data_IF_812024300006
#
_entry.id   IF_812024300006
#
_cell.length_a   1.000
_cell.length_b   1.000
_cell.length_c   1.000
_cell.angle_alpha   90.00
_cell.angle_beta   90.00
_cell.angle_gamma   90.00
#
_symmetry.space_group_name_H-M   'P 1'
#
loop_
_entity.id
_entity.type
_entity.pdbx_description
1 polymer ?
#
# COMPACT_ATOMS: atom_id res chain seq x y z
N UNK A 1 -25.24 32.03 -28.46
CA UNK A 1 -25.42 30.73 -27.26
C UNK A 1 -24.60 30.44 -26.88
N UNK A 2 -24.79 30.08 -25.54
CA UNK A 2 -25.14 29.56 -24.87
C UNK A 2 -25.01 28.12 -24.57
N UNK A 3 -23.97 27.07 -23.67
CA UNK A 3 -24.24 27.09 -22.54
C UNK A 3 -23.28 26.93 -21.66
N UNK A 4 -22.90 26.83 -20.67
CA UNK A 4 -22.07 26.53 -19.73
C UNK A 4 -22.23 25.21 -19.17
N UNK A 5 -21.91 24.01 -18.86
CA UNK A 5 -22.35 22.97 -18.07
C UNK A 5 -21.00 22.21 -17.53
N UNK A 6 -20.76 22.55 -15.92
CA UNK A 6 -19.62 21.80 -14.77
C UNK A 6 -19.81 20.14 -14.63
N UNK A 7 -19.23 19.58 -14.15
CA UNK A 7 -19.42 18.23 -13.03
C UNK A 7 -17.98 18.31 -12.25
N UNK A 8 -18.16 18.94 -11.47
CA UNK A 8 -17.09 18.43 -9.88
C UNK A 8 -17.29 17.08 -9.69
N UNK A 9 -16.50 15.86 -9.36
CA UNK A 9 -16.84 14.80 -8.42
C UNK A 9 -16.30 14.96 -7.47
N UNK A 10 -16.42 15.85 -6.40
CA UNK A 10 -15.83 16.19 -5.10
C UNK A 10 -16.69 15.03 -3.85
N UNK A 11 -16.25 13.99 -4.27
CA UNK A 11 -16.83 12.60 -2.87
C UNK A 11 -16.11 13.10 -1.53
N UNK A 12 -16.86 13.94 -0.42
CA UNK A 12 -16.09 13.90 0.65
C UNK A 12 -17.19 12.96 1.57
N UNK A 13 -16.50 12.68 2.66
CA UNK A 13 -17.12 11.86 3.45
C UNK A 13 -16.42 12.13 5.01
N UNK A 14 -16.55 13.26 5.77
CA UNK A 14 -15.82 13.31 6.98
C UNK A 14 -16.83 12.70 8.10
N UNK A 15 -16.69 12.29 9.31
CA UNK A 15 -16.08 12.52 10.32
C UNK A 15 -15.20 11.62 11.66
N UNK A 16 -14.74 11.01 11.89
CA UNK A 16 -14.36 10.65 13.37
C UNK A 16 -13.18 11.04 14.04
N UNK A 17 -13.04 11.86 14.89
CA UNK A 17 -11.76 12.82 15.42
C UNK A 17 -10.43 11.73 15.75
N UNK A 18 -9.64 12.18 15.35
CA UNK A 18 -8.10 11.24 15.35
C UNK A 18 -7.17 12.58 15.33
N UNK A 19 -6.42 12.82 16.42
CA UNK A 19 -5.09 13.34 16.34
C UNK A 19 -4.44 13.36 14.93
N UNK A 20 -3.39 14.20 14.26
CA UNK A 20 -3.22 13.59 13.44
C UNK A 20 -1.96 12.97 13.33
N UNK A 21 -1.95 12.00 13.34
CA UNK A 21 -1.46 10.71 13.43
C UNK A 21 -0.63 10.68 12.16
N UNK A 22 0.66 11.20 11.63
CA UNK A 22 1.02 10.96 10.28
C UNK A 22 1.15 9.51 9.33
N UNK A 23 0.33 8.82 9.94
CA UNK A 23 0.03 7.40 8.98
C UNK A 23 -0.99 7.42 7.74
N UNK A 24 -0.85 6.87 6.38
CA UNK A 24 -1.36 6.83 5.11
C UNK A 24 -2.32 5.12 5.55
N UNK A 25 -3.46 5.12 5.57
CA UNK A 25 -4.30 4.09 5.02
C UNK A 25 -4.02 3.21 4.38
N UNK A 26 -3.96 2.41 4.86
CA UNK A 26 -3.59 1.26 3.11
C UNK A 26 -5.08 1.02 1.93
N UNK A 27 -4.58 1.17 1.00
CA UNK A 27 -5.76 0.91 -0.16
C UNK A 27 -6.19 -0.41 0.11
N UNK A 28 -7.59 -0.69 -0.59
CA UNK A 28 -8.48 -1.99 -0.24
C UNK A 28 -7.74 -3.06 -1.52
N UNK A 29 -7.49 -2.29 -2.65
CA UNK A 29 -6.12 -3.24 -3.41
C UNK A 29 -5.35 -2.58 -4.08
N UNK A 30 -4.58 -2.91 -5.05
CA UNK A 30 -3.18 -2.39 -5.26
C UNK A 30 -3.54 -2.34 -6.76
N UNK A 31 -3.79 -1.31 -7.29
CA UNK A 31 -4.45 -1.31 -8.68
C UNK A 31 -3.29 -1.61 -10.01
N UNK A 32 -2.08 -0.96 -9.52
CA UNK A 32 -1.01 -1.09 -10.59
C UNK A 32 0.07 -2.02 -10.22
N UNK A 33 -0.28 -3.31 -9.15
CA UNK A 33 -0.18 -4.35 -9.26
C UNK A 33 -1.69 -5.51 -9.31
N UNK A 34 -1.98 -5.69 -10.24
CA UNK A 34 -3.42 -6.36 -10.28
C UNK A 34 -3.23 -7.42 -10.38
N UNK A 35 -2.52 -8.29 -10.19
CA UNK A 35 -1.88 -9.71 -9.95
C UNK A 35 -1.80 -10.43 -8.37
N UNK A 36 -2.24 -8.98 -7.58
CA UNK A 36 -1.81 -9.22 -6.21
C UNK A 36 -3.34 -9.15 -5.63
N UNK A 37 -3.57 -10.02 -4.66
CA UNK A 37 -4.58 -10.41 -3.72
C UNK A 37 -4.19 -10.03 -2.58
N UNK A 38 -5.53 -10.13 -1.64
CA UNK A 38 -5.70 -9.92 -0.05
C UNK A 38 -4.78 -11.26 0.22
N UNK A 39 -4.15 -11.11 1.40
CA UNK A 39 -3.00 -12.26 1.61
C UNK A 39 -3.47 -12.15 3.15
N UNK A 40 -2.83 -13.43 4.04
CA UNK A 40 -3.12 -13.09 5.54
C UNK A 40 -1.59 -12.24 6.43
N UNK A 41 -2.06 -11.24 6.97
CA UNK A 41 -1.62 -10.26 7.68
C UNK A 41 -0.04 -10.87 8.39
N UNK A 42 1.00 -10.65 8.13
CA UNK A 42 1.88 -11.47 9.38
C UNK A 42 3.08 -10.70 9.93
N UNK A 43 2.86 -9.61 9.51
CA UNK A 43 4.68 -8.72 10.01
C UNK A 43 3.56 -7.09 10.54
N UNK A 44 3.98 -6.93 11.76
CA UNK A 44 3.75 -5.65 12.89
C UNK A 44 4.19 -4.85 11.97
N UNK A 45 3.08 -3.71 11.83
CA UNK A 45 2.82 -2.03 11.95
C UNK A 45 4.28 -1.74 12.98
N UNK A 46 5.32 -0.90 12.37
CA UNK A 46 6.17 -0.72 13.72
C UNK A 46 6.02 0.68 14.86
N UNK A 47 5.55 0.48 15.86
CA UNK A 47 4.83 1.45 16.93
C UNK A 47 3.87 0.97 16.57
N UNK A 48 2.75 0.67 16.47
CA UNK A 48 1.67 -0.04 16.20
C UNK A 48 1.17 -0.72 16.72
N UNK A 49 -0.67 -1.10 16.98
CA UNK A 49 -0.93 -2.33 17.67
C UNK A 49 -1.52 -3.01 16.86
N UNK A 50 -1.14 -3.47 15.31
CA UNK A 50 -1.64 -3.87 14.75
C UNK A 50 -0.71 -4.61 13.40
N UNK A 51 -1.20 -5.37 12.23
CA UNK A 51 -0.27 -6.45 11.44
C UNK A 51 -0.41 -5.05 10.41
N UNK A 52 0.60 -5.07 9.35
CA UNK A 52 0.69 -4.69 7.24
C UNK A 52 -0.31 -5.24 6.82
N UNK A 53 -1.59 -4.53 6.20
CA UNK A 53 -1.64 -5.04 5.29
C UNK A 53 -0.79 -5.91 4.19
N UNK A 54 -1.27 -6.46 3.85
CA UNK A 54 -0.87 -7.66 3.17
C UNK A 54 -1.39 -8.20 1.49
N UNK A 55 -1.24 -8.32 0.30
CA UNK A 55 -1.08 -9.21 -0.18
C UNK A 55 -0.08 -9.94 -0.81
N UNK A 56 -0.38 -10.89 -2.50
CA UNK A 56 0.28 -11.74 -2.53
C UNK A 56 -0.02 -12.30 -4.52
N UNK A 57 1.02 -12.35 -5.00
CA UNK A 57 0.50 -12.95 -6.34
C UNK A 57 0.65 -14.27 -7.11
N UNK A 58 0.21 -14.55 -7.13
CA UNK A 58 0.86 -15.99 -8.07
C UNK A 58 2.03 -16.75 -8.16
N UNK A 59 2.89 -15.67 -8.31
CA UNK A 59 4.24 -15.97 -8.83
C UNK A 59 4.86 -15.88 -6.93
N UNK A 60 4.03 -15.81 -6.06
CA UNK A 60 4.46 -15.97 -4.87
C UNK A 60 4.65 -14.66 -4.00
N UNK A 61 5.37 -13.63 -4.83
CA UNK A 61 5.77 -12.28 -4.19
C UNK A 61 4.76 -11.71 -3.57
N UNK A 62 4.79 -11.05 -2.21
CA UNK A 62 4.69 -10.36 -1.02
C UNK A 62 4.46 -9.07 -1.45
N UNK A 63 3.66 -8.28 -0.93
CA UNK A 63 3.36 -6.75 -1.19
C UNK A 63 2.53 -6.58 0.32
N UNK A 64 3.40 -5.27 1.01
CA UNK A 64 3.05 -5.00 2.31
C UNK A 64 3.03 -3.35 1.99
N UNK A 65 1.75 -3.08 3.02
CA UNK A 65 1.84 -1.48 3.00
C UNK A 65 2.68 -1.31 4.02
N UNK A 66 3.44 0.02 3.71
CA UNK A 66 4.05 0.81 4.83
C UNK A 66 3.47 1.68 4.61
N UNK A 67 2.63 1.77 6.15
CA UNK A 67 1.65 3.31 6.90
C UNK A 67 2.45 4.55 6.74
N UNK A 68 3.59 4.50 6.80
CA UNK A 68 5.07 5.83 7.29
C UNK A 68 4.56 6.49 6.38
N UNK A 69 4.98 5.66 4.92
CA UNK A 69 5.50 6.72 3.99
C UNK A 69 4.31 6.29 2.58
N UNK A 70 3.43 5.39 2.97
CA UNK A 70 2.32 5.83 2.31
C UNK A 70 2.94 4.71 0.49
N UNK A 71 3.51 3.76 0.86
CA UNK A 71 3.97 3.06 -0.43
C UNK A 71 4.14 1.54 -0.39
N UNK A 72 4.47 0.40 -1.45
CA UNK A 72 4.27 -0.29 -1.69
C UNK A 72 5.79 -1.35 -1.08
N UNK A 73 5.82 -2.03 -0.23
CA UNK A 73 6.83 -2.74 -0.07
C UNK A 73 6.82 -4.09 -0.96
N UNK A 74 7.51 -4.78 -1.60
CA UNK A 74 7.56 -6.07 -2.41
C UNK A 74 8.28 -6.62 -2.10
N UNK A 75 8.30 -7.77 -1.68
CA UNK A 75 9.66 -9.24 -1.34
C UNK A 75 8.88 -10.08 -2.22
N UNK A 76 10.41 -10.89 -2.63
CA UNK A 76 10.03 -12.44 -3.14
C UNK A 76 9.32 -13.41 -2.41
N UNK A 77 8.97 -14.40 -3.38
CA UNK A 77 8.41 -16.16 -2.59
C UNK A 77 9.08 -16.23 -1.23
N UNK A 78 10.44 -15.93 -1.29
CA UNK A 78 11.10 -16.20 0.15
C UNK A 78 11.30 -14.89 0.69
N UNK A 79 10.46 -14.07 0.84
CA UNK A 79 10.62 -12.58 1.84
C UNK A 79 11.62 -11.83 1.86
N UNK A 80 12.20 -12.07 0.77
CA UNK A 80 13.75 -11.32 0.01
C UNK A 80 12.97 -9.77 -0.08
N UNK A 81 13.48 -8.64 0.51
CA UNK A 81 12.97 -7.40 0.12
C UNK A 81 13.54 -7.16 -1.66
N UNK A 82 12.61 -6.21 -2.17
CA UNK A 82 12.34 -5.99 -4.10
C UNK A 82 12.66 -4.72 -4.11
N UNK A 83 12.13 -3.79 -2.94
CA UNK A 83 11.74 -2.11 -2.88
C UNK A 83 11.21 -2.01 -2.61
N UNK A 84 10.38 -0.69 -2.68
CA UNK A 84 9.53 0.30 -2.26
C UNK A 84 9.17 0.85 -3.80
N UNK A 85 7.83 0.60 -3.65
CA UNK A 85 7.13 0.73 -5.03
C UNK A 85 5.80 2.28 -4.64
N UNK A 86 5.51 2.74 -5.76
CA UNK A 86 4.41 3.99 -5.28
C UNK A 86 3.18 3.14 -5.69
N UNK A 87 1.97 2.93 -5.08
CA UNK A 87 1.08 2.28 -4.60
C UNK A 87 0.14 2.53 -5.81
N UNK A 88 0.29 4.24 -6.79
CA UNK A 88 -0.63 4.55 -7.49
C UNK A 88 0.18 4.10 -9.03
N UNK A 89 1.17 4.82 -9.42
CA UNK A 89 1.63 4.85 -10.22
C UNK A 89 2.43 2.89 -10.61
N UNK A 90 3.01 2.24 -9.50
CA UNK A 90 3.63 1.26 -9.40
C UNK A 90 4.91 1.28 -9.98
N UNK A 91 5.78 2.77 -10.20
CA UNK A 91 7.04 2.89 -9.99
C UNK A 91 7.80 2.55 -8.88
N UNK A 92 8.85 2.09 -9.14
CA UNK A 92 9.89 1.65 -8.01
C UNK A 92 10.57 3.14 -7.30
N UNK A 93 10.11 3.02 -5.71
CA UNK A 93 10.57 4.78 -5.64
C UNK A 93 12.13 4.55 -4.95
N UNK A 94 12.44 3.06 -4.35
CA UNK A 94 13.34 2.60 -3.93
C UNK A 94 14.13 1.20 -3.88
N UNK A 95 15.16 1.25 -3.74
CA UNK A 95 15.84 -0.08 -4.21
C UNK A 95 15.79 -1.12 -3.57
N UNK A 96 15.95 -2.80 -3.98
CA UNK A 96 16.03 -3.50 -3.09
C UNK A 96 16.97 -3.22 -2.07
N UNK A 97 16.57 -4.24 -0.34
CA UNK A 97 17.21 -3.70 0.58
C UNK A 97 17.49 -4.77 1.16
N UNK A 98 18.77 -5.93 0.65
CA UNK A 98 19.12 -7.24 1.03
C UNK A 98 18.96 -7.26 2.53
N UNK A 99 19.01 -6.22 3.80
CA UNK A 99 18.72 -6.42 5.48
C UNK A 99 17.42 -6.78 5.42
N UNK A 100 16.25 -6.40 4.97
CA UNK A 100 14.83 -6.50 5.26
C UNK A 100 14.03 -8.00 4.30
N UNK A 101 13.51 -8.92 5.29
CA UNK A 101 12.78 -9.86 4.93
C UNK A 101 11.25 -10.19 5.37
N UNK A 102 10.40 -10.66 5.48
CA UNK A 102 9.51 -10.73 5.52
C UNK A 102 9.15 -11.82 5.69
N UNK A 103 8.13 -12.82 6.95
CA UNK A 103 7.81 -14.14 6.82
C UNK A 103 6.75 -14.37 5.53
N UNK A 104 7.05 -15.19 4.78
CA UNK A 104 6.42 -15.88 3.58
C UNK A 104 5.34 -16.69 4.28
#
# INVERSE_FOLDING_TARGET
>A
MTHQLVNEAKANSESAGSRSTGYKPPPKSLESFPNAKVAPRKTPVQGGGGLRKRWKDPKGNIYEWDSQHGAVEKYNKNGKHLGEYDSVTGEQTKPADGTRKVEK
#
